data_IF_069939673699
#
_entry.id   IF_069939673699
#
_cell.length_a   1.000
_cell.length_b   1.000
_cell.length_c   1.000
_cell.angle_alpha   90.00
_cell.angle_beta   90.00
_cell.angle_gamma   90.00
#
_symmetry.space_group_name_H-M   'P 1'
#
loop_
_entity.id
_entity.type
_entity.pdbx_description
1 polymer ?
#
# COMPACT_ATOMS: atom_id res chain seq x y z
N UNK A 1 14.06 4.31 41.45
CA UNK A 1 13.61 4.40 40.48
C UNK A 1 12.93 3.04 39.99
N UNK A 2 11.81 3.08 40.10
CA UNK A 2 11.09 1.38 40.35
C UNK A 2 11.58 1.04 38.39
N UNK A 3 12.00 -0.50 38.62
CA UNK A 3 12.37 -1.10 36.94
C UNK A 3 11.27 -0.72 36.43
N UNK A 4 9.83 -0.48 36.35
CA UNK A 4 9.01 -0.14 35.33
C UNK A 4 8.98 1.35 34.83
N UNK A 5 9.39 2.03 35.81
CA UNK A 5 9.82 3.57 35.76
C UNK A 5 10.56 3.84 34.33
N UNK A 6 11.89 3.08 34.91
CA UNK A 6 12.83 2.95 34.07
C UNK A 6 12.45 2.34 32.25
N UNK A 7 11.47 1.26 32.30
CA UNK A 7 11.32 0.46 30.77
C UNK A 7 10.31 1.60 30.61
N UNK A 8 9.65 2.17 31.23
CA UNK A 8 8.31 3.08 30.29
C UNK A 8 9.38 4.56 29.93
N UNK A 9 10.37 4.93 30.38
CA UNK A 9 11.55 5.86 30.33
C UNK A 9 11.72 5.68 29.02
N UNK A 10 12.27 4.31 28.59
CA UNK A 10 13.11 4.16 27.47
C UNK A 10 11.72 4.12 26.02
N UNK A 11 10.82 3.07 26.66
CA UNK A 11 9.55 3.08 26.03
C UNK A 11 9.28 4.45 25.24
N UNK A 12 8.81 5.83 26.09
CA UNK A 12 8.63 7.02 25.37
C UNK A 12 10.03 7.58 24.83
N UNK A 13 10.96 7.32 25.26
CA UNK A 13 12.04 7.74 24.61
C UNK A 13 12.23 7.15 22.86
N UNK A 14 11.94 5.92 22.79
CA UNK A 14 12.05 5.53 21.69
C UNK A 14 10.64 6.08 20.70
N UNK A 15 9.58 6.48 21.15
CA UNK A 15 8.81 7.08 20.40
C UNK A 15 8.85 8.44 19.33
N UNK A 16 9.53 9.58 20.64
CA UNK A 16 10.29 10.18 20.78
C UNK A 16 11.34 10.41 18.95
N UNK A 17 12.07 9.36 19.13
CA UNK A 17 13.09 9.29 18.25
C UNK A 17 12.34 8.74 16.87
N UNK A 18 11.54 7.60 17.10
CA UNK A 18 11.07 6.74 15.78
C UNK A 18 10.02 8.41 14.95
N UNK A 19 9.46 9.33 15.93
CA UNK A 19 8.56 10.37 15.36
C UNK A 19 9.63 11.30 14.86
N UNK A 20 11.04 11.30 15.16
CA UNK A 20 11.90 12.42 13.91
C UNK A 20 13.13 11.15 13.19
N UNK A 21 12.63 10.61 13.24
CA UNK A 21 13.36 9.32 11.99
C UNK A 21 14.79 8.45 12.52
N UNK A 22 14.75 8.45 13.88
CA UNK A 22 15.89 7.85 14.39
C UNK A 22 15.79 6.16 14.55
N UNK A 23 15.61 5.72 13.47
CA UNK A 23 14.55 3.99 13.52
C UNK A 23 15.73 3.37 14.44
N UNK A 24 17.09 3.29 14.24
CA UNK A 24 17.98 2.52 15.19
C UNK A 24 17.73 2.66 16.21
N UNK A 25 18.12 3.96 16.45
CA UNK A 25 18.02 4.23 18.12
C UNK A 25 16.80 4.32 18.99
N UNK A 26 15.55 4.46 18.39
CA UNK A 26 13.74 3.91 18.89
C UNK A 26 14.06 2.09 18.97
N UNK A 27 14.75 1.38 18.37
CA UNK A 27 15.08 0.18 18.16
C UNK A 27 15.24 -0.05 19.48
N UNK A 28 16.97 0.44 19.44
CA UNK A 28 17.62 0.26 20.59
C UNK A 28 16.81 0.23 22.18
N UNK A 29 16.35 1.77 22.10
CA UNK A 29 15.62 2.14 23.37
C UNK A 29 14.43 1.16 23.44
N UNK A 30 13.42 0.82 22.74
CA UNK A 30 12.54 -0.58 22.68
C UNK A 30 12.60 -1.54 23.37
N UNK A 31 14.28 -2.10 22.55
CA UNK A 31 14.50 -3.42 23.47
C UNK A 31 15.17 -3.43 24.82
N UNK A 32 15.34 -2.28 25.03
CA UNK A 32 15.96 -1.56 26.48
C UNK A 32 14.42 -2.03 27.39
N UNK A 33 13.54 -1.33 26.98
CA UNK A 33 12.30 -1.33 27.39
C UNK A 33 11.69 -2.86 27.97
N UNK A 34 12.12 -3.50 26.76
CA UNK A 34 11.24 -4.88 26.28
C UNK A 34 12.50 -5.40 26.86
N UNK A 35 13.67 -5.58 27.39
CA UNK A 35 14.64 -6.74 28.31
C UNK A 35 14.22 -6.31 29.84
N UNK A 36 13.09 -5.15 30.29
CA UNK A 36 13.19 -5.11 31.62
C UNK A 36 11.56 -5.63 32.15
N UNK A 37 10.99 -5.23 30.84
CA UNK A 37 8.96 -5.77 30.84
C UNK A 37 9.00 -6.35 29.54
N UNK A 38 9.29 -7.71 29.38
CA UNK A 38 8.72 -8.51 28.11
C UNK A 38 7.46 -8.86 27.34
N UNK A 39 6.52 -8.70 28.60
CA UNK A 39 4.96 -8.76 27.97
C UNK A 39 4.47 -7.73 27.41
N UNK A 40 5.00 -6.56 27.12
CA UNK A 40 3.98 -4.89 27.04
C UNK A 40 3.88 -5.29 25.39
N UNK A 41 2.52 -5.63 25.51
CA UNK A 41 1.94 -5.76 23.65
C UNK A 41 2.48 -4.32 22.94
N UNK A 42 1.80 -3.32 23.66
CA UNK A 42 2.06 -1.82 22.99
C UNK A 42 3.24 -1.54 22.59
N UNK A 43 4.37 -1.95 23.12
CA UNK A 43 5.93 -1.85 23.21
C UNK A 43 6.42 -2.91 21.82
N UNK A 44 6.09 -4.12 22.08
CA UNK A 44 6.23 -5.13 21.07
C UNK A 44 5.86 -4.55 19.89
N UNK A 45 4.39 -4.09 19.87
CA UNK A 45 3.84 -3.18 18.32
C UNK A 45 4.58 -1.89 17.68
N UNK A 46 5.12 -1.07 18.67
CA UNK A 46 5.64 -0.03 18.55
C UNK A 46 7.07 -0.41 18.21
N UNK A 47 7.84 -1.61 18.27
CA UNK A 47 8.98 -2.48 17.89
C UNK A 47 8.88 -2.95 16.66
N UNK A 48 7.62 -3.08 16.39
CA UNK A 48 7.22 -3.99 15.14
C UNK A 48 7.21 -2.84 13.74
N UNK A 49 6.63 -1.91 13.77
CA UNK A 49 6.60 -0.29 13.61
C UNK A 49 7.82 0.22 13.35
N UNK A 50 8.94 0.45 14.49
CA UNK A 50 9.66 0.48 13.68
C UNK A 50 10.42 -0.31 13.25
N UNK A 51 10.70 -1.40 13.00
CA UNK A 51 11.37 -2.40 12.30
C UNK A 51 10.69 -2.31 10.95
N UNK A 52 9.42 -2.04 10.53
CA UNK A 52 8.90 -2.27 9.42
C UNK A 52 8.59 -1.08 8.21
N UNK A 53 9.41 0.29 9.34
CA UNK A 53 9.39 1.36 8.54
C UNK A 53 11.49 1.70 8.41
N UNK A 54 11.48 0.77 9.00
CA UNK A 54 13.37 0.48 8.59
C UNK A 54 13.40 -0.69 7.49
N UNK A 55 12.27 -0.85 6.79
CA UNK A 55 12.43 -1.81 5.53
C UNK A 55 12.58 -3.59 6.16
N UNK A 56 12.49 -3.97 7.34
CA UNK A 56 12.61 -5.26 8.09
C UNK A 56 11.82 -5.67 8.68
N UNK A 57 10.56 -5.91 7.52
CA UNK A 57 9.50 -6.59 7.90
C UNK A 57 9.37 -8.10 8.10
N UNK A 58 10.58 -8.74 8.14
CA UNK A 58 10.50 -9.95 8.83
C UNK A 58 10.37 -10.19 10.21
N UNK A 59 11.15 -9.41 10.44
CA UNK A 59 11.38 -8.92 12.00
C UNK A 59 10.46 -8.03 12.41
N UNK A 60 9.62 -6.97 11.90
CA UNK A 60 8.53 -6.71 12.31
C UNK A 60 7.36 -7.51 12.28
N UNK A 61 7.28 -8.45 11.13
CA UNK A 61 5.67 -9.55 11.78
C UNK A 61 6.05 -10.11 12.58
N UNK A 62 7.46 -10.48 13.77
CA UNK A 62 7.33 -11.19 14.63
C UNK A 62 7.22 -10.41 15.65
N UNK A 63 7.55 -9.51 15.54
CA UNK A 63 6.91 -8.29 16.84
C UNK A 63 5.32 -8.21 16.63
N UNK A 64 4.60 -7.99 15.65
CA UNK A 64 3.38 -7.45 15.75
C UNK A 64 2.57 -9.09 15.76
N UNK A 65 3.02 -10.29 15.64
CA UNK A 65 2.74 -11.33 16.03
C UNK A 65 2.47 -11.79 17.75
N UNK A 66 3.89 -11.06 18.40
CA UNK A 66 3.75 -11.48 19.83
C UNK A 66 3.24 -9.70 20.09
N UNK A 67 3.04 -8.91 19.99
CA UNK A 67 1.58 -7.68 20.08
C UNK A 67 0.33 -8.56 20.35
N UNK A 68 -0.02 -9.38 19.00
CA UNK A 68 -1.73 -9.78 19.09
C UNK A 68 -1.41 -10.84 19.92
N UNK A 69 -0.39 -11.53 19.63
CA UNK A 69 -0.53 -12.93 21.07
C UNK A 69 -0.69 -12.12 22.69
N UNK A 70 -0.02 -11.11 22.62
CA UNK A 70 -0.02 -10.39 24.44
C UNK A 70 -1.68 -10.16 24.48
N UNK A 71 -1.91 -9.12 23.34
CA UNK A 71 -3.21 -8.54 23.70
C UNK A 71 -4.06 -9.20 22.23
N UNK A 72 -4.89 -10.16 22.40
CA UNK A 72 -5.69 -10.80 21.37
C UNK A 72 -6.76 -10.26 20.96
N UNK A 73 -7.38 -9.20 21.88
CA UNK A 73 -8.76 -8.60 21.65
C UNK A 73 -8.26 -7.45 21.22
N UNK A 74 -7.22 -6.71 20.52
CA UNK A 74 -6.64 -5.49 20.29
C UNK A 74 -6.53 -5.46 18.40
N UNK A 75 -7.53 -4.66 18.37
CA UNK A 75 -7.62 -4.74 16.47
C UNK A 75 -6.13 -4.17 16.65
N UNK A 76 -5.27 -3.27 16.39
CA UNK A 76 -4.17 -2.29 15.76
C UNK A 76 -3.34 -3.72 15.87
N UNK A 77 -2.43 -4.68 16.74
CA UNK A 77 -1.60 -5.23 16.41
C UNK A 77 -2.08 -6.19 15.07
N UNK A 78 -3.26 -6.95 15.11
CA UNK A 78 -4.03 -7.54 14.56
C UNK A 78 -4.16 -7.37 12.80
N UNK A 79 -4.10 -6.01 13.28
CA UNK A 79 -4.16 -5.61 11.50
C UNK A 79 -2.98 -5.09 10.86
N UNK A 80 -1.68 -4.82 12.06
CA UNK A 80 -0.66 -5.04 10.56
C UNK A 80 -0.08 -5.95 10.79
N UNK A 81 -0.41 -7.36 11.64
CA UNK A 81 -0.01 -8.65 10.76
C UNK A 81 -0.92 -8.72 9.54
N UNK A 82 -1.95 -8.34 9.55
CA UNK A 82 -3.26 -8.63 8.03
C UNK A 82 -2.57 -7.88 7.17
N UNK A 83 -2.18 -6.55 7.54
CA UNK A 83 -1.52 -5.76 6.20
C UNK A 83 -0.47 -6.23 5.53
N UNK A 84 0.96 -6.28 6.99
CA UNK A 84 1.89 -6.78 6.43
C UNK A 84 2.15 -8.13 5.67
N UNK A 85 1.24 -9.52 6.28
CA UNK A 85 1.00 -10.14 5.59
C UNK A 85 0.90 -10.11 4.14
N UNK A 86 -0.44 -8.98 4.03
CA UNK A 86 -0.97 -9.16 2.53
C UNK A 86 0.60 -8.62 1.76
N UNK A 87 1.20 -7.32 2.04
CA UNK A 87 2.66 -6.98 1.43
C UNK A 87 3.50 -7.86 1.24
N UNK A 88 3.96 -8.74 1.75
CA UNK A 88 4.69 -9.99 1.85
C UNK A 88 4.00 -10.79 0.92
N UNK A 89 2.98 -10.74 0.32
CA UNK A 89 1.80 -12.28 -0.32
C UNK A 89 1.40 -13.11 0.25
N UNK A 90 1.67 -13.16 1.47
CA UNK A 90 0.97 -14.07 2.07
C UNK A 90 -0.55 -14.62 2.79
N UNK A 91 -0.61 -14.28 1.22
CA UNK A 91 -2.39 -13.95 1.07
C UNK A 91 -3.66 -14.84 1.98
N UNK A 92 -3.22 -16.33 1.94
CA UNK A 92 -4.40 -17.07 2.80
C UNK A 92 -3.67 -16.24 4.43
N UNK A 93 -2.60 -16.08 4.81
CA UNK A 93 -2.87 -15.34 6.11
C UNK A 93 -3.25 -14.24 6.68
N UNK A 94 -2.59 -13.65 5.57
CA UNK A 94 -3.50 -12.25 5.43
C UNK A 94 -4.94 -12.17 5.94
N UNK A 95 -5.66 -12.74 4.82
CA UNK A 95 -6.78 -13.40 4.95
C UNK A 95 -7.55 -13.21 6.35
N UNK A 96 -6.89 -14.20 7.18
CA UNK A 96 -7.24 -15.26 8.42
C UNK A 96 -6.66 -13.74 9.17
N UNK A 97 -5.76 -12.96 9.10
CA UNK A 97 -5.40 -12.26 9.97
C UNK A 97 -6.73 -10.92 10.01
N UNK A 98 -7.20 -10.48 8.61
CA UNK A 98 -8.41 -9.57 8.84
C UNK A 98 -9.80 -10.05 8.70
N UNK A 99 -9.99 -11.42 9.24
CA UNK A 99 -10.96 -11.90 9.69
C UNK A 99 -11.23 -11.94 11.10
N UNK A 100 -9.54 -12.32 11.61
CA UNK A 100 -9.74 -11.65 13.11
C UNK A 100 -10.07 -10.54 13.70
N UNK A 101 -9.59 -9.51 12.41
CA UNK A 101 -9.70 -8.01 13.10
C UNK A 101 -11.79 -7.63 12.60
N UNK A 102 -11.91 -8.60 11.73
CA UNK A 102 -13.63 -7.99 11.52
C UNK A 102 -14.06 -9.18 12.90
N UNK A 103 -13.67 -9.73 13.49
CA UNK A 103 -14.70 -10.48 14.88
C UNK A 103 -14.18 -9.76 15.47
N UNK A 104 -13.14 -8.58 16.00
CA UNK A 104 -13.03 -7.73 17.22
C UNK A 104 -14.33 -6.33 16.82
N UNK A 105 -13.60 -5.94 15.83
CA UNK A 105 -13.98 -4.60 14.95
C UNK A 105 -15.04 -4.82 13.63
N UNK A 106 -16.49 -5.42 13.63
CA UNK A 106 -17.37 -5.80 12.91
C UNK A 106 -16.91 -4.82 11.46
N UNK A 107 -16.86 -3.49 11.63
CA UNK A 107 -16.63 -1.80 11.08
C UNK A 107 -15.82 -1.31 10.77
N UNK A 108 -14.47 -1.94 10.95
CA UNK A 108 -12.99 -1.73 10.14
C UNK A 108 -13.13 -1.59 8.84
N UNK A 109 -13.44 -0.56 8.31
CA UNK A 109 -13.49 -0.71 6.59
C UNK A 109 -11.50 -1.40 6.11
N UNK A 110 -10.84 -1.07 6.94
CA UNK A 110 -9.18 -1.25 6.15
C UNK A 110 -9.45 -3.00 6.36
N UNK A 111 -9.92 -3.84 7.32
CA UNK A 111 -10.16 -5.02 7.21
C UNK A 111 -10.90 -5.81 6.02
N UNK A 112 -12.06 -5.33 5.63
CA UNK A 112 -12.87 -5.29 5.19
C UNK A 112 -12.39 -5.30 3.16
N UNK A 113 -11.74 -4.00 3.06
CA UNK A 113 -11.12 -3.57 1.75
C UNK A 113 -10.36 -4.62 1.80
N UNK A 114 -9.00 -5.18 2.59
CA UNK A 114 -8.05 -6.24 2.68
C UNK A 114 -8.12 -7.27 2.46
N UNK A 115 -9.50 -8.22 2.89
CA UNK A 115 -10.16 -8.90 2.36
C UNK A 115 -10.31 -9.24 1.04
N UNK A 116 -10.80 -8.15 0.45
CA UNK A 116 -11.61 -8.32 -0.91
C UNK A 116 -10.08 -8.10 -1.68
N UNK A 117 -9.28 -7.57 -1.37
CA UNK A 117 -7.75 -7.47 -1.78
C UNK A 117 -7.28 -8.64 -2.05
N UNK A 118 -7.28 -9.62 -1.06
CA UNK A 118 -6.46 -10.76 -0.59
C UNK A 118 -7.28 -11.65 -1.67
N UNK A 119 -8.77 -11.97 -1.86
CA UNK A 119 -9.52 -12.39 -2.39
C UNK A 119 -9.10 -11.97 -3.78
N UNK A 120 -9.24 -10.70 -4.26
CA UNK A 120 -8.80 -10.49 -5.88
C UNK A 120 -7.09 -10.78 -6.35
N UNK A 121 -6.56 -11.25 -5.37
CA UNK A 121 -4.96 -11.56 -5.90
C UNK A 121 -4.56 -12.71 -5.52
N UNK A 122 -5.95 -13.71 -5.21
CA UNK A 122 -5.69 -15.36 -5.03
C UNK A 122 -6.77 -15.52 -6.46
N UNK A 123 -7.47 -14.65 -7.24
CA UNK A 123 -8.29 -14.74 -8.14
C UNK A 123 -10.06 -15.59 -8.09
N UNK A 124 -10.08 -15.26 -6.34
CA UNK A 124 -10.79 -15.99 -6.09
C UNK A 124 -12.10 -14.52 -5.80
N UNK A 125 -12.89 -15.04 -7.10
CA UNK A 125 -13.33 -12.91 -7.51
C UNK A 125 -14.63 -13.11 -6.82
N UNK A 126 -15.52 -14.30 -6.80
CA UNK A 126 -16.70 -14.67 -5.89
C UNK A 126 -16.51 -14.48 -4.42
N UNK A 127 -15.63 -14.38 -3.84
CA UNK A 127 -14.93 -14.40 -2.74
C UNK A 127 -15.05 -12.73 -2.59
N UNK A 128 -14.14 -12.57 -2.98
CA UNK A 128 -14.42 -10.91 -3.22
C UNK A 128 -15.63 -9.62 -3.06
N UNK A 129 -16.23 -10.47 -4.65
CA UNK A 129 -17.38 -9.85 -4.30
C UNK A 129 -18.66 -9.98 -3.08
N UNK A 130 -18.64 -11.39 -2.67
CA UNK A 130 -19.22 -11.52 -1.50
C UNK A 130 -18.35 -10.45 0.01
N UNK A 131 -16.80 -10.72 -0.12
CA UNK A 131 -16.67 -9.80 0.89
C UNK A 131 -17.29 -8.27 0.84
N UNK A 132 -17.32 -7.88 -0.54
CA UNK A 132 -17.98 -6.58 -0.86
C UNK A 132 -18.84 -6.30 -0.14
N UNK A 133 -19.90 -7.20 -0.40
CA UNK A 133 -21.65 -7.41 -0.09
C UNK A 133 -21.47 -7.26 1.65
N UNK A 134 -20.22 -8.27 2.39
CA UNK A 134 -20.48 -7.99 3.74
C UNK A 134 -19.91 -7.15 4.17
N UNK A 135 -19.23 -6.43 3.62
CA UNK A 135 -18.36 -4.84 4.03
C UNK A 135 -19.96 -3.77 4.08
N UNK A 136 -20.46 -3.78 2.59
CA UNK A 136 -21.99 -2.73 2.86
C UNK A 136 -23.10 -3.21 3.45
N UNK A 137 -22.90 -4.57 4.39
CA UNK A 137 -24.26 -4.77 5.01
C UNK A 137 -23.64 -4.31 6.65
N UNK A 138 -21.93 -4.03 6.50
CA UNK A 138 -21.65 -4.17 8.15
C UNK A 138 -21.38 -2.72 8.46
N UNK A 139 -21.20 -2.18 7.13
CA UNK A 139 -20.64 -0.32 7.41
C UNK A 139 -21.87 0.26 6.98
N UNK A 140 -22.06 1.53 7.74
CA UNK A 140 -23.03 2.32 8.01
C UNK A 140 -23.20 3.07 6.75
N UNK A 141 -22.54 3.54 6.15
CA UNK A 141 -21.76 4.64 4.68
C UNK A 141 -21.48 3.54 3.88
N UNK A 142 -21.48 3.69 2.89
CA UNK A 142 -20.73 2.56 1.49
C UNK A 142 -18.93 3.61 1.44
N UNK A 143 -18.44 2.36 1.73
CA UNK A 143 -16.87 2.06 1.94
C UNK A 143 -15.84 2.96 0.68
N UNK A 144 -15.17 4.39 0.59
CA UNK A 144 -14.53 4.27 -0.62
C UNK A 144 -13.26 3.04 -0.78
N UNK A 145 -12.86 2.78 0.26
CA UNK A 145 -11.59 1.82 0.35
C UNK A 145 -12.29 0.71 -0.51
N UNK A 146 -13.09 -0.19 0.27
CA UNK A 146 -13.72 -1.19 -0.53
C UNK A 146 -14.17 -0.83 -1.62
N UNK A 147 -15.01 -0.27 -1.97
CA UNK A 147 -15.16 0.07 -3.50
C UNK A 147 -14.59 0.30 -4.23
N UNK A 148 -13.24 0.44 -4.17
CA UNK A 148 -12.06 0.50 -4.94
C UNK A 148 -11.57 -0.60 -5.07
N UNK A 149 -11.40 -1.96 -3.60
CA UNK A 149 -10.91 -2.92 -3.53
C UNK A 149 -11.65 -3.83 -4.59
N UNK A 150 -13.21 -3.64 -4.55
CA UNK A 150 -14.26 -4.70 -5.21
C UNK A 150 -13.98 -4.52 -6.48
N UNK A 151 -13.09 -3.02 -7.34
CA UNK A 151 -13.41 -2.15 -8.57
C UNK A 151 -12.34 -2.94 -9.25
N UNK A 152 -11.01 -3.47 -8.84
CA UNK A 152 -9.77 -4.30 -8.95
C UNK A 152 -11.00 -5.57 -9.24
N UNK A 153 -11.07 -6.54 -8.66
CA UNK A 153 -11.93 -7.28 -8.57
C UNK A 153 -12.66 -7.56 -10.48
N UNK A 154 -13.53 -6.67 -10.42
CA UNK A 154 -14.62 -6.32 -11.50
C UNK A 154 -13.75 -6.25 -12.56
N UNK A 155 -12.69 -5.54 -12.36
CA UNK A 155 -11.92 -5.07 -14.12
C UNK A 155 -10.97 -6.42 -14.41
N UNK A 156 -10.57 -7.61 -13.38
CA UNK A 156 -10.17 -8.41 -13.66
C UNK A 156 -11.01 -9.68 -14.65
N UNK A 157 -12.48 -9.28 -13.92
CA UNK A 157 -13.75 -10.03 -14.88
C UNK A 157 -13.82 -9.29 -15.87
N UNK A 158 -13.98 -8.48 -16.36
CA UNK A 158 -13.80 -7.95 -17.72
C UNK A 158 -15.53 -6.96 -17.26
N UNK A 159 -15.90 -6.92 -15.98
CA UNK A 159 -16.71 -6.24 -16.08
C UNK A 159 -17.05 -4.75 -16.21
N UNK A 160 -16.21 -4.00 -16.34
CA UNK A 160 -16.17 -3.06 -16.91
C UNK A 160 -17.00 -1.33 -16.14
N UNK A 161 -18.49 -1.81 -17.07
CA UNK A 161 -19.84 -0.93 -16.23
C UNK A 161 -19.32 -0.86 -14.81
N UNK A 162 -19.24 -2.13 -14.15
CA UNK A 162 -19.69 -2.37 -12.50
C UNK A 162 -18.29 -1.65 -11.71
N UNK A 163 -17.30 -1.91 -12.75
CA UNK A 163 -15.82 -1.43 -12.28
C UNK A 163 -16.18 0.17 -12.02
N UNK A 164 -16.45 0.69 -13.35
CA UNK A 164 -16.64 1.97 -13.70
C UNK A 164 -17.55 2.87 -12.60
N UNK A 165 -18.70 2.46 -12.28
CA UNK A 165 -19.95 2.52 -11.25
C UNK A 165 -18.92 2.90 -9.99
N UNK A 166 -18.37 1.59 -9.40
CA UNK A 166 -17.79 1.24 -8.29
C UNK A 166 -16.60 2.47 -7.64
N UNK A 167 -15.56 2.61 -9.03
CA UNK A 167 -14.85 3.52 -9.08
C UNK A 167 -14.89 5.17 -9.14
N UNK A 168 -16.27 5.53 -9.64
CA UNK A 168 -16.98 6.92 -10.10
C UNK A 168 -17.74 6.92 -8.75
N UNK A 169 -18.22 5.64 -7.54
CA UNK A 169 -18.90 6.37 -6.23
C UNK A 169 -17.86 6.08 -5.25
N UNK A 170 -16.69 6.27 -5.27
CA UNK A 170 -15.61 5.69 -4.71
C UNK A 170 -14.71 7.22 -4.81
N UNK A 171 -14.62 8.05 -5.89
CA UNK A 171 -13.67 9.23 -6.14
C UNK A 171 -15.40 10.14 -5.28
N UNK A 172 -16.13 10.01 -5.61
CA UNK A 172 -17.25 11.24 -4.97
C UNK A 172 -17.53 10.82 -3.22
N UNK A 173 -17.54 9.64 -2.80
CA UNK A 173 -17.15 9.19 -1.05
C UNK A 173 -16.02 10.28 -0.45
N UNK A 174 -14.57 9.87 -1.44
CA UNK A 174 -13.27 10.16 -1.04
C UNK A 174 -12.75 10.55 -2.09
N UNK A 175 -13.03 11.73 -2.09
CA UNK A 175 -11.86 13.05 -3.24
C UNK A 175 -10.15 12.80 -3.24
N UNK A 176 -10.10 12.55 -1.69
CA UNK A 176 -8.06 12.14 -1.16
C UNK A 176 -7.62 11.37 -1.62
N UNK A 177 -8.64 10.00 -1.75
CA UNK A 177 -8.34 9.12 -2.34
C UNK A 177 -7.55 8.90 -3.77
N UNK A 178 -6.39 8.60 -3.64
CA UNK A 178 -5.79 9.31 -5.14
C UNK A 178 -5.79 7.51 -6.02
N UNK A 179 -5.99 6.86 -5.56
CA UNK A 179 -5.92 5.03 -6.26
C UNK A 179 -7.07 5.40 -7.21
N UNK A 180 -8.30 5.60 -6.67
CA UNK A 180 -9.38 5.78 -6.98
C UNK A 180 -9.94 6.46 -8.22
N UNK A 181 -9.37 7.27 -8.60
CA UNK A 181 -9.44 8.17 -9.91
C UNK A 181 -8.10 7.56 -10.71
N UNK A 182 -7.04 6.99 -10.54
CA UNK A 182 -5.91 6.39 -11.44
C UNK A 182 -6.50 5.33 -12.01
N UNK A 183 -7.15 4.36 -10.95
CA UNK A 183 -8.09 3.36 -11.50
C UNK A 183 -8.67 3.51 -12.62
N UNK A 184 -9.71 4.60 -12.36
CA UNK A 184 -10.64 5.27 -13.04
C UNK A 184 -10.40 5.68 -14.16
N UNK A 185 -9.62 6.03 -14.38
CA UNK A 185 -8.57 6.32 -15.55
C UNK A 185 -7.97 5.51 -16.41
N UNK A 186 -6.92 4.36 -15.79
CA UNK A 186 -6.75 3.16 -15.92
C UNK A 186 -7.90 2.69 -16.78
N UNK A 187 -8.84 2.52 -16.63
CA UNK A 187 -10.33 1.13 -17.04
C UNK A 187 -10.77 2.26 -17.95
N UNK A 188 -10.44 3.44 -18.24
CA UNK A 188 -11.01 4.49 -18.95
C UNK A 188 -10.37 4.19 -20.37
N UNK A 189 -8.90 4.02 -20.22
CA UNK A 189 -7.93 3.38 -21.61
C UNK A 189 -8.39 2.15 -21.53
N UNK A 190 -8.45 1.20 -20.97
CA UNK A 190 -8.88 -0.09 -21.49
C UNK A 190 -10.16 -0.36 -21.82
N UNK A 191 -10.83 0.71 -21.98
CA UNK A 191 -12.21 0.66 -22.71
C UNK A 191 -12.29 1.87 -24.14
N UNK A 192 -10.85 2.25 -24.38
CA UNK A 192 -10.65 3.23 -25.59
C UNK A 192 -11.34 4.56 -25.35
N UNK A 193 -11.32 4.94 -24.20
CA UNK A 193 -11.89 5.99 -24.23
C UNK A 193 -10.44 7.66 -23.13
N UNK A 194 -9.67 6.99 -24.27
CA UNK A 194 -8.55 8.11 -23.74
C UNK A 194 -8.71 9.30 -23.62
N UNK A 195 -9.34 10.13 -24.25
CA UNK A 195 -9.17 11.65 -23.91
C UNK A 195 -9.76 11.73 -22.51
N UNK A 196 -11.00 10.93 -21.91
CA UNK A 196 -11.48 10.96 -20.34
C UNK A 196 -10.35 10.47 -19.20
N UNK A 197 -9.41 9.62 -20.30
CA UNK A 197 -8.88 9.24 -18.97
C UNK A 197 -7.51 10.12 -18.90
N UNK A 198 -7.10 10.50 -20.17
CA UNK A 198 -5.85 12.05 -19.93
C UNK A 198 -6.71 13.04 -19.30
N UNK A 199 -8.01 13.35 -19.29
CA UNK A 199 -8.32 14.32 -18.31
C UNK A 199 -7.96 14.40 -17.26
N UNK A 200 -8.30 13.19 -16.27
CA UNK A 200 -8.19 12.62 -15.45
C UNK A 200 -6.94 13.01 -14.66
N UNK A 201 -5.75 12.11 -15.30
CA UNK A 201 -4.63 12.41 -15.10
C UNK A 201 -4.51 14.07 -15.19
N UNK A 202 -4.62 15.00 -16.09
CA UNK A 202 -4.34 16.12 -16.02
C UNK A 202 -4.83 17.00 -14.84
N UNK A 203 -6.01 16.41 -14.67
CA UNK A 203 -6.51 17.11 -13.06
C UNK A 203 -5.99 17.10 -12.16
N UNK A 204 -5.93 15.53 -11.83
CA UNK A 204 -4.65 14.86 -10.84
C UNK A 204 -3.57 15.66 -10.85
N UNK A 205 -2.54 15.64 -11.76
CA UNK A 205 -1.45 16.56 -11.80
C UNK A 205 -1.10 18.06 -11.66
N UNK A 206 -2.60 18.56 -11.55
CA UNK A 206 -2.62 20.18 -11.46
C UNK A 206 -2.47 19.89 -9.68
N UNK A 207 -3.40 19.08 -9.09
CA UNK A 207 -3.32 19.11 -7.75
C UNK A 207 -2.48 18.98 -6.92
N UNK A 208 -1.87 17.61 -7.32
CA UNK A 208 -0.92 16.63 -6.85
C UNK A 208 0.08 17.08 -8.09
N UNK A 209 1.66 17.85 -8.37
CA UNK A 209 2.20 17.75 -9.54
C UNK A 209 3.76 16.72 -9.07
N UNK A 210 3.60 16.57 -8.06
CA UNK A 210 4.82 16.00 -7.37
C UNK A 210 4.40 14.20 -6.97
N UNK A 211 3.62 14.26 -6.77
CA UNK A 211 3.00 12.98 -6.70
C UNK A 211 3.68 11.74 -7.23
N UNK A 212 4.53 10.81 -6.26
CA UNK A 212 5.29 9.34 -6.98
C UNK A 212 3.68 8.91 -8.08
N UNK A 213 3.10 8.03 -7.48
CA UNK A 213 1.47 7.34 -7.76
C UNK A 213 1.40 7.71 -9.15
N UNK A 214 0.85 9.26 -9.09
CA UNK A 214 0.23 9.75 -10.39
C UNK A 214 1.27 9.89 -10.90
N UNK A 215 2.52 10.51 -10.90
CA UNK A 215 3.40 10.53 -12.50
C UNK A 215 3.97 9.16 -13.15
N UNK A 216 3.92 8.08 -12.26
CA UNK A 216 4.22 6.59 -12.64
C UNK A 216 3.04 5.91 -13.30
N UNK A 217 2.31 6.24 -12.79
CA UNK A 217 0.52 5.78 -13.50
C UNK A 217 0.27 6.37 -15.17
N UNK A 218 0.59 7.79 -14.88
CA UNK A 218 0.26 8.41 -15.87
C UNK A 218 1.65 8.35 -17.29
N UNK A 219 2.55 8.06 -16.26
CA UNK A 219 3.59 7.34 -17.56
C UNK A 219 3.17 5.65 -17.97
N UNK A 220 2.53 5.17 -17.29
CA UNK A 220 2.17 3.80 -17.94
C UNK A 220 0.89 4.09 -19.07
N UNK A 221 0.12 5.17 -18.72
CA UNK A 221 -1.34 5.67 -19.50
C UNK A 221 -0.49 6.11 -20.75
N UNK A 222 0.30 6.80 -20.98
CA UNK A 222 1.22 7.06 -21.83
C UNK A 222 1.95 6.03 -22.80
N UNK A 223 2.87 4.98 -21.98
CA UNK A 223 3.02 4.16 -22.55
C UNK A 223 2.17 3.22 -23.15
N UNK A 224 1.11 2.79 -22.65
CA UNK A 224 -0.37 2.32 -23.41
C UNK A 224 -0.68 3.23 -24.36
N UNK A 225 -0.90 4.33 -24.58
CA UNK A 225 -1.18 5.16 -25.77
C UNK A 225 -0.15 5.22 -26.91
N UNK A 226 1.09 4.35 -26.70
CA UNK A 226 1.96 4.82 -27.70
C UNK A 226 2.64 5.96 -27.43
N UNK A 227 2.44 7.08 -26.71
CA UNK A 227 3.01 8.16 -26.21
C UNK A 227 3.87 8.07 -25.52
N UNK A 228 5.54 7.45 -26.46
CA UNK A 228 6.55 7.40 -25.45
C UNK A 228 7.47 8.73 -24.81
N UNK A 229 7.65 8.92 -25.74
CA UNK A 229 7.98 10.78 -25.55
C UNK A 229 7.43 11.32 -24.10
N UNK A 230 6.20 11.06 -24.25
CA UNK A 230 5.35 11.31 -23.07
C UNK A 230 5.87 10.93 -21.70
N UNK A 231 5.44 9.50 -21.93
CA UNK A 231 5.57 8.28 -20.37
C UNK A 231 7.54 8.87 -20.26
N UNK A 232 8.40 9.21 -21.12
CA UNK A 232 9.76 8.93 -20.66
C UNK A 232 10.20 10.53 -19.57
N UNK A 233 9.26 11.56 -20.25
CA UNK A 233 9.34 12.82 -19.90
C UNK A 233 8.74 13.06 -18.13
N UNK A 234 7.44 11.97 -18.06
CA UNK A 234 7.09 11.77 -16.91
C UNK A 234 7.65 10.63 -15.92
N UNK A 235 8.81 9.47 -16.23
CA UNK A 235 9.81 8.43 -16.03
C UNK A 235 10.85 9.48 -15.12
N UNK A 236 11.36 10.47 -16.32
CA UNK A 236 12.57 11.58 -15.44
C UNK A 236 11.86 12.39 -14.84
N UNK A 237 11.02 13.30 -14.82
CA UNK A 237 10.35 14.03 -13.43
C UNK A 237 9.98 12.77 -12.20
N UNK A 238 9.53 12.33 -12.70
CA UNK A 238 9.52 10.77 -11.18
C UNK A 238 10.52 10.71 -10.56
N UNK A 239 11.94 10.04 -11.51
CA UNK A 239 13.39 10.01 -10.84
C UNK A 239 13.91 11.20 -10.43
N UNK A 240 13.38 12.51 -10.37
CA UNK A 240 13.88 13.88 -9.88
C UNK A 240 13.65 14.09 -8.65
N UNK A 241 12.33 13.08 -8.45
CA UNK A 241 11.96 13.52 -7.08
C UNK A 241 12.15 12.22 -5.90
N UNK A 242 12.24 11.05 -6.66
CA UNK A 242 12.68 9.86 -6.20
C UNK A 242 13.37 9.28 -6.70
N UNK A 243 14.93 9.34 -6.55
CA UNK A 243 16.04 8.86 -7.62
C UNK A 243 16.15 7.71 -6.96
N UNK A 244 15.22 6.79 -6.34
CA UNK A 244 15.73 5.49 -5.86
C UNK A 244 14.08 4.66 -6.22
N UNK A 245 13.55 5.01 -6.64
CA UNK A 245 12.17 4.74 -7.64
C UNK A 245 12.76 3.57 -8.62
N UNK A 246 12.73 1.99 -8.01
CA UNK A 246 12.75 1.22 -8.92
C UNK A 246 11.93 0.67 -10.04
N UNK A 247 10.74 0.46 -10.36
CA UNK A 247 9.84 0.75 -11.11
C UNK A 247 9.79 1.68 -12.38
N UNK A 248 10.23 3.05 -11.61
CA UNK A 248 10.58 3.92 -13.01
C UNK A 248 11.71 3.85 -13.55
N UNK A 249 12.85 3.45 -12.85
CA UNK A 249 14.00 2.85 -13.52
C UNK A 249 13.78 1.58 -14.76
N UNK A 250 12.79 0.49 -14.11
CA UNK A 250 12.58 -0.30 -14.61
C UNK A 250 11.88 -0.29 -15.84
N UNK A 251 10.72 0.53 -15.85
CA UNK A 251 10.15 0.97 -16.84
C UNK A 251 10.65 1.81 -18.36
N UNK A 252 11.74 2.87 -17.50
CA UNK A 252 12.08 3.69 -18.20
C UNK A 252 13.32 3.21 -18.83
N UNK A 253 13.62 1.74 -18.51
CA UNK A 253 15.20 0.79 -18.98
C UNK A 253 14.16 -0.06 -20.27
N UNK A 254 13.53 -0.51 -20.15
CA UNK A 254 12.00 -0.94 -21.16
C UNK A 254 11.89 -0.33 -22.30
N UNK A 255 11.34 1.12 -21.57
CA UNK A 255 11.25 1.78 -22.85
C UNK A 255 12.50 2.22 -23.85
N UNK A 256 13.53 2.56 -23.51
CA UNK A 256 14.73 2.85 -23.66
C UNK A 256 15.41 1.60 -24.63
N UNK A 257 14.97 0.74 -24.17
CA UNK A 257 14.98 -0.83 -25.03
C UNK A 257 14.41 -0.53 -26.57
N UNK A 258 12.77 -0.51 -25.80
CA UNK A 258 11.98 0.09 -27.75
C UNK A 258 12.76 0.25 -28.58
N UNK A 259 13.05 1.97 -27.89
CA UNK A 259 13.34 2.64 -28.84
C UNK A 259 14.88 2.52 -29.38
N UNK A 260 15.53 1.61 -28.92
CA UNK A 260 16.97 0.73 -29.68
C UNK A 260 18.34 1.74 -28.86
N UNK A 261 17.59 2.67 -27.75
CA UNK A 261 18.76 3.20 -26.97
C UNK A 261 19.16 2.45 -25.66
N UNK A 262 20.70 1.68 -26.21
CA UNK A 262 20.94 0.25 -25.58
C UNK A 262 21.55 0.22 -24.33
N UNK A 263 22.64 1.97 -24.74
CA UNK A 263 23.56 2.16 -23.80
C UNK A 263 22.54 2.65 -22.47
N UNK A 264 21.32 3.13 -22.70
CA UNK A 264 20.31 3.83 -21.10
C UNK A 264 19.96 2.74 -20.72
N UNK A 265 19.31 1.80 -21.84
CA UNK A 265 18.90 0.70 -21.01
C UNK A 265 19.60 -0.07 -20.04
N UNK A 266 20.84 -0.33 -20.19
CA UNK A 266 21.60 -0.93 -20.04
C UNK A 266 22.18 -0.50 -18.36
N UNK A 267 22.16 0.72 -18.61
CA UNK A 267 22.55 1.80 -17.09
C UNK A 267 21.41 1.84 -16.40
N UNK A 268 20.11 2.04 -16.73
CA UNK A 268 18.72 1.69 -16.29
C UNK A 268 18.65 0.31 -15.05
N UNK A 269 18.79 -0.58 -16.18
CA UNK A 269 19.02 -1.98 -15.48
C UNK A 269 19.79 -2.12 -14.21
N UNK A 270 21.25 -1.30 -14.55
CA UNK A 270 22.13 -1.72 -13.60
C UNK A 270 21.88 -1.13 -12.54
N UNK A 271 21.09 0.05 -12.38
CA UNK A 271 20.71 1.06 -11.27
C UNK A 271 19.42 -0.14 -10.32
N UNK A 272 18.63 -0.44 -11.31
CA UNK A 272 17.31 -1.82 -10.26
C UNK A 272 18.79 -2.46 -9.76
N UNK A 273 19.25 -3.47 -10.45
CA UNK A 273 19.96 -4.37 -9.72
C UNK A 273 20.74 -3.44 -8.52
N UNK A 274 21.49 -2.55 -8.72
CA UNK A 274 22.10 -2.42 -7.31
C UNK A 274 21.10 -1.78 -6.57
N UNK A 275 19.98 -1.04 -6.80
CA UNK A 275 18.89 -0.65 -5.71
C UNK A 275 18.18 -2.10 -5.12
N UNK A 276 18.24 -3.11 -5.63
CA UNK A 276 17.67 -4.33 -5.28
C UNK A 276 18.26 -5.67 -5.48
N UNK A 277 19.95 -5.46 -4.88
CA UNK A 277 20.35 -6.71 -5.31
C UNK A 277 20.13 -8.28 -5.09
#
# INVERSE_FOLDING_TARGET
>A
MNEWQQAERHADRALELFDRGFLAEAESELRKALAIQPDQADWQFNLGLTLEAAQRDREAMEQFERAAALAPDQVHPNLAVASLAFRLQLWARSAEAYERVLRLEPTCEEAHAGRIECFTATGEHEQAETAFYLAELALEDSSAICLQAVASSLVHRRQFKRAEWCLRKAVRIDSELVDAPIQLAMLLAETDRDADALKIFGDLLRLRPEDPSILLSSAKLFVKLDRLPEAIGRLEHLLRIDPIHLEAHHLLADLSLRLHHYDRAMLEYQLVLRLHP
#
